data_IF_926225770599
#
_entry.id   IF_926225770599
#
_cell.length_a   1.000
_cell.length_b   1.000
_cell.length_c   1.000
_cell.angle_alpha   90.00
_cell.angle_beta   90.00
_cell.angle_gamma   90.00
#
_symmetry.space_group_name_H-M   'P 1'
#
loop_
_entity.id
_entity.type
_entity.pdbx_description
1 polymer ?
#
# COMPACT_ATOMS: atom_id res chain seq x y z
N UNK A 1 -17.36 17.60 -10.03
CA UNK A 1 -16.26 16.35 -9.92
C UNK A 1 -15.12 17.21 -10.05
N UNK A 2 -14.21 16.32 -8.72
CA UNK A 2 -12.97 16.40 -8.76
C UNK A 2 -12.01 16.32 -9.97
N UNK A 3 -11.30 16.88 -10.51
CA UNK A 3 -10.42 17.20 -11.93
C UNK A 3 -9.16 16.13 -11.61
N UNK A 4 -10.14 15.20 -11.48
CA UNK A 4 -9.38 13.77 -11.92
C UNK A 4 -8.44 13.49 -12.49
N UNK A 5 -7.69 14.48 -13.46
CA UNK A 5 -6.72 14.29 -13.79
C UNK A 5 -5.21 14.80 -13.30
N UNK A 6 -5.57 15.94 -12.20
CA UNK A 6 -4.51 16.41 -11.72
C UNK A 6 -3.03 15.52 -11.25
N UNK A 7 -3.61 14.76 -10.22
CA UNK A 7 -2.10 14.02 -9.71
C UNK A 7 -1.66 12.78 -10.88
N UNK A 8 -2.81 12.27 -12.01
CA UNK A 8 -2.27 11.61 -12.81
C UNK A 8 -1.62 12.53 -14.24
N UNK A 9 -1.51 13.82 -13.96
CA UNK A 9 -1.28 14.81 -15.33
C UNK A 9 0.58 15.05 -14.57
N UNK A 10 0.59 15.35 -13.17
CA UNK A 10 1.98 15.34 -12.91
C UNK A 10 2.52 13.80 -13.02
N UNK A 11 1.90 12.77 -12.56
CA UNK A 11 2.48 11.71 -12.82
C UNK A 11 3.18 11.63 -14.42
N UNK A 12 2.38 11.70 -15.23
CA UNK A 12 2.79 11.79 -16.44
C UNK A 12 3.90 12.62 -16.64
N UNK A 13 3.97 13.97 -16.53
CA UNK A 13 5.20 14.76 -16.68
C UNK A 13 6.27 14.42 -15.94
N UNK A 14 6.72 13.85 -15.00
CA UNK A 14 7.91 13.00 -13.74
C UNK A 14 7.55 11.68 -14.89
N UNK A 15 7.18 10.98 -15.87
CA UNK A 15 7.57 9.82 -16.14
C UNK A 15 7.09 8.44 -15.52
N UNK A 16 6.24 8.49 -14.44
CA UNK A 16 5.61 7.39 -13.32
C UNK A 16 5.46 6.28 -14.19
N UNK A 17 5.15 4.96 -14.00
CA UNK A 17 4.49 4.42 -14.48
C UNK A 17 3.21 3.78 -13.84
N UNK A 18 3.21 4.84 -12.27
CA UNK A 18 1.79 4.15 -11.75
C UNK A 18 0.91 6.05 -12.31
N UNK A 19 1.11 6.41 -13.44
CA UNK A 19 -0.21 7.06 -14.51
C UNK A 19 -0.25 6.07 -15.40
N UNK A 20 -1.69 6.53 -16.05
CA UNK A 20 -2.26 5.86 -17.16
C UNK A 20 -1.97 6.59 -18.71
N UNK A 21 -0.57 6.31 -18.79
CA UNK A 21 -0.15 6.82 -20.04
C UNK A 21 1.10 5.99 -20.60
N UNK A 22 0.71 5.28 -22.15
CA UNK A 22 0.62 4.18 -22.38
C UNK A 22 2.21 4.59 -23.20
N UNK A 23 3.22 3.25 -23.29
CA UNK A 23 2.43 1.81 -23.07
C UNK A 23 3.11 1.61 -21.90
N UNK A 24 2.33 0.78 -21.09
CA UNK A 24 2.60 0.47 -19.76
C UNK A 24 2.43 0.97 -18.38
N UNK A 25 1.50 2.12 -18.38
CA UNK A 25 0.95 2.50 -17.07
C UNK A 25 -0.22 1.60 -16.77
N UNK A 26 0.17 1.55 -15.38
CA UNK A 26 -0.96 1.14 -13.96
C UNK A 26 -1.97 1.61 -14.34
N UNK A 27 -2.30 3.27 -14.38
CA UNK A 27 -3.61 4.24 -14.19
C UNK A 27 -3.49 4.02 -12.29
N UNK A 28 -2.91 3.92 -11.62
CA UNK A 28 -3.02 4.01 -10.17
C UNK A 28 -3.36 5.48 -9.77
N UNK A 29 -2.61 6.17 -10.28
CA UNK A 29 -2.81 7.94 -10.24
C UNK A 29 -4.20 8.45 -9.40
N UNK A 30 -4.66 7.99 -10.80
CA UNK A 30 -5.88 8.61 -11.01
C UNK A 30 -7.10 7.98 -9.62
N UNK A 31 -6.51 6.80 -9.39
CA UNK A 31 -7.46 6.10 -8.43
C UNK A 31 -7.58 6.33 -6.93
N UNK A 32 -5.78 7.00 -7.02
CA UNK A 32 -5.81 6.79 -5.52
C UNK A 32 -5.49 8.66 -5.46
N UNK A 33 -5.48 9.53 -5.92
CA UNK A 33 -6.37 10.87 -5.98
C UNK A 33 -7.83 10.70 -5.58
N UNK A 34 -8.86 10.14 -5.35
CA UNK A 34 -10.11 9.97 -4.91
C UNK A 34 -9.79 9.49 -3.20
N UNK A 35 -8.52 9.18 -2.87
CA UNK A 35 -8.69 9.27 -1.53
C UNK A 35 -7.67 9.76 -0.91
N UNK A 36 -6.58 10.40 -1.97
CA UNK A 36 -5.80 11.25 -1.32
C UNK A 36 -5.71 13.04 -1.60
N UNK A 37 -6.61 13.64 -2.29
CA UNK A 37 -6.97 14.54 -2.85
C UNK A 37 -7.17 15.28 -1.65
N UNK A 38 -7.79 15.07 -0.78
CA UNK A 38 -8.25 15.95 0.81
C UNK A 38 -6.83 15.88 1.32
N UNK A 39 -5.52 15.49 1.15
CA UNK A 39 -4.53 15.84 1.61
C UNK A 39 -3.80 16.82 0.81
N UNK A 40 -4.43 16.95 -0.26
CA UNK A 40 -2.83 17.86 -1.53
C UNK A 40 -2.42 18.85 -0.71
N UNK A 41 -2.72 19.95 0.11
CA UNK A 41 -2.43 21.10 0.99
C UNK A 41 -2.52 20.72 2.19
N UNK A 42 -2.39 19.70 3.26
CA UNK A 42 -2.00 19.07 4.38
C UNK A 42 -0.86 18.91 4.53
N UNK A 43 -0.15 19.27 6.12
CA UNK A 43 1.02 18.92 6.33
C UNK A 43 1.01 17.44 7.12
N UNK A 44 2.05 16.30 6.32
CA UNK A 44 1.71 14.68 6.76
C UNK A 44 3.00 14.52 5.89
N UNK A 45 3.73 13.27 6.41
CA UNK A 45 4.30 12.46 5.93
C UNK A 45 3.82 11.26 5.37
N UNK A 46 4.64 11.42 4.16
CA UNK A 46 3.78 10.14 3.15
C UNK A 46 5.63 9.18 2.82
N UNK A 47 4.89 7.82 3.18
CA UNK A 47 6.37 7.12 2.75
C UNK A 47 6.15 6.38 2.28
N UNK A 48 6.98 6.20 0.78
CA UNK A 48 7.11 5.38 -0.10
C UNK A 48 8.08 4.50 -0.50
N UNK A 49 7.60 3.10 0.22
CA UNK A 49 9.14 1.78 -0.16
C UNK A 49 8.69 1.30 -1.89
N UNK A 50 9.93 1.45 -2.06
CA UNK A 50 10.85 1.51 -3.39
C UNK A 50 10.57 2.74 -4.00
N UNK A 51 11.88 3.01 -4.46
CA UNK A 51 12.06 4.17 -5.20
C UNK A 51 12.15 4.44 -6.49
N UNK A 52 12.90 3.40 -7.09
CA UNK A 52 13.07 2.75 -8.37
C UNK A 52 13.86 4.42 -9.20
N UNK A 53 13.41 4.64 -10.04
CA UNK A 53 14.26 6.01 -10.74
C UNK A 53 13.49 7.76 -9.97
N UNK A 54 13.34 7.43 -9.03
CA UNK A 54 12.18 8.48 -8.24
C UNK A 54 11.10 9.37 -8.71
N UNK A 55 10.95 8.79 -9.96
CA UNK A 55 9.72 9.61 -10.32
C UNK A 55 8.47 9.41 -9.59
N UNK A 56 7.94 8.64 -9.09
CA UNK A 56 7.27 8.84 -7.87
C UNK A 56 7.02 9.59 -6.67
N UNK A 57 8.28 9.70 -6.54
CA UNK A 57 8.50 11.12 -5.01
C UNK A 57 8.50 12.51 -5.94
N UNK A 58 9.14 12.28 -7.28
CA UNK A 58 8.91 13.86 -7.86
C UNK A 58 7.09 13.96 -7.81
N UNK A 59 6.60 13.38 -8.14
CA UNK A 59 4.87 13.28 -8.31
C UNK A 59 4.81 13.42 -7.23
N UNK A 60 4.75 13.12 -5.96
CA UNK A 60 4.14 13.34 -4.69
C UNK A 60 4.57 14.61 -3.99
N UNK A 61 5.40 15.32 -4.56
CA UNK A 61 6.51 16.45 -4.65
C UNK A 61 5.50 17.29 -4.62
N UNK A 62 5.07 17.64 -6.01
CA UNK A 62 4.36 18.52 -7.09
C UNK A 62 3.41 18.46 -6.53
N UNK A 63 2.19 17.24 -6.22
CA UNK A 63 1.23 17.31 -5.93
C UNK A 63 0.38 17.93 -4.46
N UNK A 64 1.63 17.26 -3.55
CA UNK A 64 1.35 17.41 -2.18
C UNK A 64 1.89 18.71 -1.63
N UNK A 65 1.73 19.91 -1.60
CA UNK A 65 2.38 20.85 -0.99
C UNK A 65 3.00 21.64 -0.04
N UNK A 66 2.87 20.20 0.81
CA UNK A 66 3.13 21.11 2.49
C UNK A 66 3.86 19.33 2.78
N UNK A 67 3.62 18.42 2.38
CA UNK A 67 3.77 16.92 2.85
C UNK A 67 5.27 17.24 3.10
N UNK A 68 5.85 16.32 3.78
CA UNK A 68 6.96 15.54 3.57
C UNK A 68 7.17 14.16 3.35
N UNK A 69 7.78 14.11 2.13
CA UNK A 69 8.07 12.84 1.27
C UNK A 69 9.16 11.93 1.77
N UNK A 70 8.85 10.74 2.21
CA UNK A 70 9.64 9.84 2.21
C UNK A 70 10.05 8.93 1.58
N UNK A 71 11.05 8.46 0.70
CA UNK A 71 11.16 7.40 -0.27
C UNK A 71 12.50 6.53 0.97
N UNK A 72 11.84 5.21 0.59
CA UNK A 72 12.92 3.87 1.48
C UNK A 72 13.37 3.10 0.09
N UNK A 73 14.53 2.30 -0.02
CA UNK A 73 15.11 1.49 -1.02
C UNK A 73 16.30 1.12 -0.38
N UNK A 74 16.47 0.02 -0.87
CA UNK A 74 18.06 -0.54 -0.73
C UNK A 74 18.82 -0.28 -1.84
N UNK A 75 18.73 0.05 -2.63
CA UNK A 75 19.99 0.81 -3.84
C UNK A 75 20.29 1.98 -3.33
N UNK A 76 21.73 2.38 -2.95
CA UNK A 76 22.53 3.19 -2.44
C UNK A 76 22.18 4.55 -4.05
N UNK A 77 21.83 4.16 -5.11
CA UNK A 77 22.03 4.94 -6.08
C UNK A 77 20.85 6.31 -6.01
N UNK A 78 19.91 5.38 -5.20
CA UNK A 78 18.70 6.24 -5.19
C UNK A 78 18.02 7.29 -4.25
N UNK A 79 19.73 7.25 -3.67
CA UNK A 79 20.23 8.83 -2.50
C UNK A 79 19.89 10.14 -3.24
N UNK A 80 20.26 9.81 -4.64
CA UNK A 80 20.36 10.85 -5.81
C UNK A 80 19.20 11.90 -5.66
N UNK A 81 18.15 11.13 -5.38
CA UNK A 81 16.70 11.53 -5.42
C UNK A 81 16.01 12.28 -4.32
N UNK A 82 17.15 12.41 -3.28
CA UNK A 82 16.75 13.65 -1.76
C UNK A 82 16.97 14.58 -2.63
N UNK A 83 15.82 16.05 -1.73
CA UNK A 83 16.50 17.12 -2.06
C UNK A 83 14.88 17.45 -2.14
N UNK A 84 14.69 19.06 -1.48
CA UNK A 84 13.56 19.81 -1.37
C UNK A 84 13.12 19.01 -0.18
N UNK A 85 11.62 18.56 -0.33
CA UNK A 85 10.98 17.50 0.67
C UNK A 85 11.06 16.50 0.73
N UNK A 86 11.89 16.13 -0.08
CA UNK A 86 11.95 14.54 -0.27
C UNK A 86 13.07 13.62 0.78
N UNK A 87 12.95 12.93 1.54
CA UNK A 87 13.93 12.45 2.46
C UNK A 87 14.20 10.64 1.24
N UNK A 88 15.74 10.70 1.95
CA UNK A 88 15.56 8.90 1.10
C UNK A 88 16.32 8.65 2.10
N UNK A 89 15.66 7.08 2.50
CA UNK A 89 16.51 6.61 3.74
C UNK A 89 16.90 4.49 2.78
N UNK A 90 17.93 4.68 3.10
CA UNK A 90 18.74 3.44 2.43
C UNK A 90 18.26 2.09 3.70
N UNK A 91 17.15 0.55 3.14
CA UNK A 91 17.35 0.20 4.77
C UNK A 91 16.69 -1.41 3.25
N UNK A 92 16.52 -2.54 3.87
CA UNK A 92 16.69 -3.91 3.31
C UNK A 92 15.05 -3.80 4.00
N UNK A 93 13.68 -3.96 3.23
CA UNK A 93 12.53 -4.06 3.69
C UNK A 93 12.53 -5.92 4.22
N UNK A 94 13.66 -6.66 3.81
CA UNK A 94 13.40 -7.89 4.39
C UNK A 94 13.56 -7.89 6.27
N UNK A 95 14.72 -7.13 6.34
CA UNK A 95 14.86 -6.73 7.76
C UNK A 95 13.56 -5.88 8.32
N UNK A 96 13.33 -7.22 9.23
CA UNK A 96 11.94 -6.72 10.99
C UNK A 96 12.55 -5.23 11.63
N UNK A 97 13.44 -5.44 12.07
CA UNK A 97 13.74 -4.12 12.89
C UNK A 97 14.48 -2.94 12.43
N UNK A 98 14.29 -3.28 10.53
CA UNK A 98 14.67 -1.99 10.20
C UNK A 98 12.86 -1.29 9.81
N UNK A 99 12.35 -2.45 9.01
CA UNK A 99 11.05 -1.94 9.09
C UNK A 99 9.89 -1.23 10.25
N UNK A 100 10.08 -2.06 11.44
CA UNK A 100 9.65 -1.64 12.54
C UNK A 100 10.46 -0.17 13.30
N UNK A 101 11.58 0.36 12.59
CA UNK A 101 12.02 1.49 12.73
C UNK A 101 11.62 2.63 11.92
N UNK A 102 10.73 2.15 11.15
CA UNK A 102 10.01 3.42 10.10
C UNK A 102 8.91 3.75 10.69
N UNK A 103 7.97 3.27 11.74
CA UNK A 103 7.17 3.24 12.82
C UNK A 103 7.55 5.06 13.47
N UNK A 104 8.93 5.54 13.41
CA UNK A 104 8.94 6.68 14.11
C UNK A 104 9.01 7.50 12.89
N UNK A 105 8.72 7.67 11.99
CA UNK A 105 8.80 8.43 11.03
C UNK A 105 7.18 8.88 10.99
N UNK A 106 6.02 8.33 11.47
CA UNK A 106 4.76 8.83 11.98
C UNK A 106 4.01 9.30 10.42
N UNK A 107 3.78 8.19 9.65
CA UNK A 107 3.83 8.51 8.11
C UNK A 107 1.63 8.44 8.45
N UNK A 108 1.56 9.42 7.94
CA UNK A 108 0.00 9.05 7.19
C UNK A 108 -0.56 8.83 6.30
N UNK A 109 0.46 8.24 4.86
CA UNK A 109 0.05 7.39 3.90
C UNK A 109 1.34 6.59 3.53
N UNK A 110 1.21 5.50 3.51
CA UNK A 110 2.49 4.57 3.07
C UNK A 110 1.59 3.72 1.74
N UNK A 111 2.72 3.90 0.92
CA UNK A 111 3.41 3.29 -0.45
C UNK A 111 3.92 1.81 -0.56
N UNK A 112 3.49 1.15 -0.53
CA UNK A 112 4.08 -0.50 -1.03
C UNK A 112 4.17 -0.14 -2.47
N UNK A 113 5.44 -0.16 -3.12
CA UNK A 113 5.72 -0.85 -3.96
C UNK A 113 7.48 -1.02 -4.33
N UNK A 114 7.72 -1.87 -3.67
CA UNK A 114 9.06 -2.38 -3.33
C UNK A 114 9.42 -3.76 -4.38
N UNK A 115 9.75 -4.92 -3.36
CA UNK A 115 10.43 -5.91 -4.06
C UNK A 115 9.41 -6.70 -4.35
N UNK A 116 8.18 -6.79 -4.32
CA UNK A 116 6.92 -7.42 -4.66
C UNK A 116 6.92 -8.74 -4.12
N UNK A 117 8.10 -9.40 -3.40
CA UNK A 117 8.23 -10.56 -2.64
C UNK A 117 7.03 -10.58 -1.53
N UNK A 118 6.08 -11.71 -1.69
CA UNK A 118 5.30 -11.73 -0.42
C UNK A 118 5.81 -11.36 0.87
N UNK A 119 6.74 -12.00 1.57
CA UNK A 119 7.52 -11.98 2.34
C UNK A 119 7.83 -10.69 2.95
N UNK A 120 8.27 -9.51 2.16
CA UNK A 120 8.43 -8.14 2.47
C UNK A 120 6.82 -6.98 2.20
N UNK A 121 6.24 -7.53 1.50
CA UNK A 121 5.29 -6.84 1.53
C UNK A 121 4.18 -7.19 2.46
N UNK A 122 3.87 -8.36 3.31
CA UNK A 122 3.11 -8.77 4.23
C UNK A 122 4.13 -8.43 5.66
N UNK A 123 5.62 -7.94 5.49
CA UNK A 123 5.77 -7.59 6.93
C UNK A 123 5.87 -6.31 6.74
N UNK A 124 5.55 -5.28 5.93
CA UNK A 124 5.35 -4.06 5.56
C UNK A 124 4.14 -3.74 5.75
N UNK A 125 3.23 -4.61 5.57
CA UNK A 125 1.30 -4.31 5.61
C UNK A 125 1.33 -4.61 7.55
N UNK A 126 1.44 -5.78 7.89
CA UNK A 126 1.58 -6.09 9.12
C UNK A 126 2.33 -5.42 10.48
N UNK A 127 3.38 -4.59 10.08
CA UNK A 127 4.48 -3.82 10.86
C UNK A 127 3.99 -2.60 10.47
N UNK A 128 3.78 -1.78 9.26
CA UNK A 128 3.72 -0.78 9.50
C UNK A 128 1.80 0.38 9.34
N UNK A 129 1.43 -0.84 8.57
CA UNK A 129 -0.08 -0.55 8.82
C UNK A 129 -0.71 -0.22 10.20
N UNK A 130 -0.19 -1.01 11.04
CA UNK A 130 -1.10 -0.41 12.63
C UNK A 130 -0.33 0.85 13.17
N UNK A 131 0.70 1.36 12.68
CA UNK A 131 1.07 2.27 13.47
C UNK A 131 0.55 3.91 12.66
N UNK A 132 -0.25 3.43 11.23
CA UNK A 132 -0.63 5.06 10.88
C UNK A 132 -1.95 5.29 11.75
N UNK A 133 -1.73 6.66 11.85
CA UNK A 133 -3.00 7.46 12.21
C UNK A 133 -4.37 6.99 12.05
N UNK A 134 -5.23 7.22 12.61
CA UNK A 134 -6.69 7.53 12.15
C UNK A 134 -6.87 8.04 10.96
N UNK A 135 -7.58 7.56 9.83
CA UNK A 135 -7.62 8.34 8.73
C UNK A 135 -6.66 8.02 7.57
N UNK A 136 -5.28 7.57 7.97
CA UNK A 136 -4.62 7.30 7.69
C UNK A 136 -4.49 5.86 6.63
N UNK A 137 -3.51 5.83 5.20
CA UNK A 137 -4.12 5.58 4.13
C UNK A 137 -2.97 4.37 3.90
N UNK A 138 -2.79 2.99 3.92
CA UNK A 138 -1.90 2.09 3.04
C UNK A 138 -2.12 1.92 1.51
N UNK A 139 -1.16 2.16 0.99
CA UNK A 139 -1.84 1.45 -0.83
C UNK A 139 -0.31 0.47 -0.49
N UNK A 140 -1.02 -0.97 -1.14
CA UNK A 140 -0.40 -2.39 -1.59
C UNK A 140 0.19 -2.03 -3.33
N UNK A 141 0.60 -2.15 -3.75
CA UNK A 141 0.70 -1.90 -5.20
C UNK A 141 1.36 -3.41 -5.82
N UNK A 142 0.90 -3.29 -7.15
CA UNK A 142 1.28 -4.94 -7.63
C UNK A 142 0.62 -6.01 -7.32
N UNK A 143 0.13 -6.09 -6.59
CA UNK A 143 -0.82 -7.48 -5.92
C UNK A 143 -0.73 -8.67 -6.53
N UNK A 144 -1.04 -8.26 -8.23
CA UNK A 144 -1.15 -9.25 -9.18
C UNK A 144 0.26 -10.27 -9.07
N UNK A 145 1.00 -10.04 -8.73
CA UNK A 145 2.12 -11.02 -8.36
C UNK A 145 1.98 -11.94 -7.57
N UNK A 146 0.51 -11.68 -6.77
CA UNK A 146 -0.14 -13.20 -5.85
C UNK A 146 -0.56 -14.36 -6.91
N UNK A 147 -0.60 -14.12 -8.38
CA UNK A 147 -1.23 -14.88 -9.23
C UNK A 147 -0.37 -15.47 -10.08
N UNK A 148 -1.18 -16.38 -10.99
CA UNK A 148 0.17 -17.10 -11.95
C UNK A 148 -0.06 -16.53 -13.13
N UNK A 149 0.66 -16.09 -13.94
CA UNK A 149 1.97 -17.29 -13.95
C UNK A 149 3.07 -16.90 -12.46
N UNK A 150 3.06 -15.64 -12.25
CA UNK A 150 3.75 -14.93 -11.50
C UNK A 150 4.29 -15.40 -9.97
N UNK A 151 2.70 -16.11 -9.50
CA UNK A 151 3.29 -16.35 -8.13
C UNK A 151 4.44 -17.15 -7.92
N UNK A 152 4.74 -18.07 -8.70
CA UNK A 152 6.21 -18.96 -7.79
C UNK A 152 7.26 -17.69 -8.17
N UNK A 153 7.23 -16.98 -9.04
CA UNK A 153 8.58 -16.33 -8.30
C UNK A 153 8.70 -15.31 -7.64
N UNK A 154 7.36 -14.68 -6.94
CA UNK A 154 7.17 -13.42 -5.52
C UNK A 154 6.46 -14.59 -4.29
N UNK A 155 6.37 -15.81 -4.26
CA UNK A 155 5.94 -16.56 -3.21
C UNK A 155 6.82 -16.67 -2.16
N UNK A 156 8.63 -16.33 -2.50
CA UNK A 156 9.27 -17.10 -1.17
C UNK A 156 9.32 -18.72 -0.78
N UNK A 157 8.58 -19.01 -0.88
CA UNK A 157 8.35 -20.27 -0.54
C UNK A 157 7.08 -19.90 0.43
N UNK A 158 6.25 -19.47 0.60
CA UNK A 158 5.09 -19.49 1.65
C UNK A 158 3.70 -19.24 0.70
N UNK A 159 2.68 -19.77 1.50
CA UNK A 159 1.27 -20.51 0.97
C UNK A 159 0.63 -19.27 1.34
N UNK A 160 0.79 -17.86 1.47
CA UNK A 160 -0.02 -16.32 2.05
C UNK A 160 0.15 -15.47 0.75
N UNK A 161 -0.58 -15.42 -0.52
CA UNK A 161 -0.24 -13.83 -1.56
C UNK A 161 -0.98 -12.82 -0.97
N UNK A 162 -0.40 -11.84 -0.94
CA UNK A 162 -0.69 -10.52 -0.48
C UNK A 162 -1.73 -10.74 -0.99
N UNK A 163 -2.56 -10.31 -2.09
CA UNK A 163 -4.13 -10.28 -2.31
C UNK A 163 -5.01 -11.19 -1.84
N UNK A 164 -4.47 -12.38 -1.18
CA UNK A 164 -5.26 -13.23 -0.25
C UNK A 164 -5.58 -12.68 0.34
N UNK A 165 -4.55 -12.47 1.53
CA UNK A 165 -4.38 -12.00 2.64
C UNK A 165 -5.47 -10.27 3.00
N UNK A 166 -4.96 -9.41 1.84
CA UNK A 166 -5.47 -8.68 1.71
C UNK A 166 -7.32 -8.86 1.83
N UNK A 167 -7.92 -9.74 0.52
CA UNK A 167 -9.20 -9.69 0.41
C UNK A 167 -10.10 -10.94 2.02
N UNK A 168 -8.97 -11.03 2.77
CA UNK A 168 -9.39 -11.94 4.28
C UNK A 168 -9.77 -10.98 5.12
N UNK A 169 -8.85 -9.42 4.95
CA UNK A 169 -9.08 -8.38 5.82
C UNK A 169 -10.65 -8.39 5.16
N UNK A 170 -10.61 -7.74 4.18
CA UNK A 170 -11.60 -7.62 3.85
C UNK A 170 -13.53 -8.25 4.00
N UNK A 171 -12.68 -9.30 4.19
CA UNK A 171 -14.13 -10.70 4.67
C UNK A 171 -14.19 -10.24 5.86
N UNK A 172 -12.99 -10.50 7.14
CA UNK A 172 -13.16 -10.21 8.10
C UNK A 172 -13.97 -8.77 8.66
N UNK A 173 -13.86 -7.82 8.11
CA UNK A 173 -14.29 -6.21 8.11
C UNK A 173 -16.16 -6.03 7.97
N UNK A 174 -16.00 -7.39 7.41
CA UNK A 174 -17.99 -7.36 6.63
C UNK A 174 -18.70 -8.51 7.54
N UNK A 175 -17.74 -9.45 8.02
CA UNK A 175 -18.41 -10.31 8.39
C UNK A 175 -17.87 -10.62 10.13
N UNK A 176 -17.74 -9.50 10.23
CA UNK A 176 -17.26 -9.42 11.66
C UNK A 176 -18.48 -9.24 13.00
N UNK A 177 -19.14 -10.26 13.28
CA UNK A 177 -19.75 -10.49 14.44
C UNK A 177 -21.01 -9.68 15.04
N UNK A 178 -20.93 -8.67 14.75
CA UNK A 178 -22.17 -7.22 15.01
C UNK A 178 -23.32 -7.37 14.33
N UNK A 179 -23.90 -8.48 13.27
CA UNK A 179 -24.87 -8.75 12.63
C UNK A 179 -24.98 -10.72 12.55
N UNK A 180 -25.03 -11.44 13.80
CA UNK A 180 -25.00 -12.36 14.03
C UNK A 180 -26.43 -12.78 13.65
N UNK A 181 -27.42 -11.75 13.87
CA UNK A 181 -29.14 -12.33 13.61
C UNK A 181 -29.48 -12.71 12.17
N UNK A 182 -28.99 -12.58 10.94
CA UNK A 182 -29.76 -12.79 9.98
C UNK A 182 -28.63 -14.00 8.94
N UNK A 183 -28.13 -14.02 9.55
CA UNK A 183 -27.34 -15.67 8.96
C UNK A 183 -27.49 -16.97 9.41
N UNK A 184 -28.46 -17.57 8.36
CA UNK A 184 -28.43 -19.05 8.66
C UNK A 184 -27.16 -19.81 9.27
N UNK A 185 -27.63 -21.06 9.85
CA UNK A 185 -26.46 -21.46 10.63
C UNK A 185 -25.65 -22.46 9.68
N UNK A 186 -25.60 -22.36 8.23
CA UNK A 186 -25.30 -22.97 7.28
C UNK A 186 -23.97 -22.06 6.86
N UNK A 187 -22.42 -22.12 6.74
CA UNK A 187 -21.49 -21.60 5.84
C UNK A 187 -22.08 -21.85 4.10
N UNK A 188 -22.10 -20.41 3.64
CA UNK A 188 -22.78 -21.07 2.19
C UNK A 188 -21.67 -21.52 1.04
N UNK A 189 -20.57 -21.41 1.77
CA UNK A 189 -19.26 -21.99 1.21
C UNK A 189 -17.94 -22.35 2.26
N UNK A 190 -17.73 -23.37 1.93
CA UNK A 190 -16.39 -24.08 2.77
C UNK A 190 -14.82 -22.45 2.60
N UNK A 191 -15.46 -22.08 4.01
CA UNK A 191 -13.92 -21.04 4.15
C UNK A 191 -13.10 -21.68 3.99
N UNK A 192 -12.10 -21.13 2.83
CA UNK A 192 -10.66 -21.66 2.56
C UNK A 192 -10.07 -21.91 3.95
N UNK A 193 -9.05 -22.67 3.55
CA UNK A 193 -8.11 -23.12 4.95
C UNK A 193 -7.97 -21.55 5.56
N UNK A 194 -7.79 -21.58 7.09
CA UNK A 194 -7.71 -20.47 8.06
C UNK A 194 -5.88 -20.43 7.31
N UNK A 195 -6.04 -18.83 6.83
CA UNK A 195 -4.82 -18.33 6.50
C UNK A 195 -3.40 -18.14 7.26
N UNK A 196 -2.37 -18.86 6.84
CA UNK A 196 -1.09 -18.66 7.36
C UNK A 196 -1.51 -17.02 8.07
N UNK A 197 -1.27 -16.59 9.31
CA UNK A 197 -1.37 -14.97 10.15
C UNK A 197 -2.97 -14.99 10.49
N UNK A 198 -3.43 -15.80 10.67
CA UNK A 198 -4.90 -15.34 10.99
C UNK A 198 -4.78 -14.32 12.02
N UNK A 199 -4.22 -14.44 12.77
CA UNK A 199 -4.47 -13.13 13.99
C UNK A 199 -4.23 -11.92 13.72
N UNK A 200 -3.00 -12.11 12.88
CA UNK A 200 -2.80 -10.63 12.16
C UNK A 200 -3.52 -10.01 11.15
N UNK A 201 -4.15 -10.87 10.77
CA UNK A 201 -5.38 -10.57 9.31
C UNK A 201 -6.51 -10.44 10.33
N UNK A 202 -7.00 -10.44 11.31
CA UNK A 202 -7.85 -10.48 11.96
C UNK A 202 -8.00 -8.93 13.32
N UNK A 203 -6.45 -8.47 13.27
CA UNK A 203 -5.78 -7.49 14.17
C UNK A 203 -6.41 -6.31 13.02
N UNK A 204 -5.79 -6.56 11.69
CA UNK A 204 -5.95 -5.41 10.53
C UNK A 204 -7.44 -5.57 10.27
N UNK A 205 -7.91 -6.19 10.30
CA UNK A 205 -9.65 -5.80 9.94
C UNK A 205 -10.16 -5.18 10.66
N UNK A 206 -9.76 -5.08 12.29
CA UNK A 206 -10.64 -4.48 13.55
C UNK A 206 -9.76 -2.95 13.24
N UNK A 207 -8.54 -2.87 12.53
CA UNK A 207 -7.99 -1.82 12.28
C UNK A 207 -8.86 -0.66 11.43
N UNK A 208 -9.44 -1.70 9.89
CA UNK A 208 -9.74 -1.28 9.05
C UNK A 208 -11.40 -0.51 8.86
N UNK A 209 -11.29 0.37 8.19
CA UNK A 209 -12.79 1.27 7.81
C UNK A 209 -12.87 1.23 6.70
N UNK A 210 -12.02 0.97 5.43
CA UNK A 210 -12.03 0.76 4.43
C UNK A 210 -11.22 -0.55 3.39
N UNK A 211 -11.35 -0.87 2.95
CA UNK A 211 -10.43 -1.53 1.77
C UNK A 211 -11.00 -1.69 0.07
N UNK A 212 -10.36 -0.93 -0.43
CA UNK A 212 -10.73 -0.99 -1.97
C UNK A 212 -9.84 -1.49 -2.63
N UNK A 213 -10.51 -2.56 -3.75
CA UNK A 213 -9.08 -3.02 -4.60
C UNK A 213 -9.55 -2.75 -5.88
N UNK A 214 -8.56 -2.65 -7.05
CA UNK A 214 -8.54 -1.82 -7.69
C UNK A 214 -7.28 -2.96 -8.94
N UNK A 215 -7.19 -2.58 -10.00
CA UNK A 215 -6.45 -3.65 -11.16
C UNK A 215 -4.90 -3.24 -10.06
N UNK A 216 -4.45 -4.29 -9.54
CA UNK A 216 -3.17 -4.81 -9.18
C UNK A 216 -2.89 -4.01 -8.19
N UNK A 217 -3.70 -3.47 -7.33
CA UNK A 217 -3.50 -2.61 -6.00
C UNK A 217 -4.47 -2.40 -5.26
N UNK A 218 -4.50 -2.24 -3.78
CA UNK A 218 -5.53 -2.55 -2.33
C UNK A 218 -5.23 -0.72 -1.59
N UNK A 219 -5.88 -0.69 -1.61
CA UNK A 219 -6.09 0.74 -0.44
C UNK A 219 -6.90 0.72 0.98
N UNK A 220 -5.75 0.30 1.98
CA UNK A 220 -6.64 0.22 3.53
C UNK A 220 -6.59 1.51 3.72
N UNK A 221 -7.69 1.51 4.59
CA UNK A 221 -7.77 3.10 5.78
C UNK A 221 -8.06 2.89 6.72
N UNK A 222 -7.81 3.59 7.67
CA UNK A 222 -7.36 3.02 9.20
C UNK A 222 -8.90 3.58 9.68
N UNK A 223 -9.43 3.05 10.87
CA UNK A 223 -10.56 4.13 11.43
C UNK A 223 -9.76 4.39 12.35
#
# INVERSE_FOLDING_TARGET
MLDSTALDGIGRRHGTDKSGSPPGGHDYLRKYEHFLAHLRHEEFTLLELGIFRGASLKTWEEYFTKARIIGVDIEEETLRHAGGRVEVILGDLASTPFVESLKALNASVIIDDASHWWTDQLRALFVLYPSLPKGGVYIAEDIHTSFLPLAPLFSAGIDAPPARVLLKIAEYMTGNGKRTSIVPDKPLLPLSPEPLFHNEVRAMADLTDLAAFMDSSCILVRK
#
